data_IF_842431516970
#
_entry.id   IF_842431516970
#
_cell.length_a   1.000
_cell.length_b   1.000
_cell.length_c   1.000
_cell.angle_alpha   90.00
_cell.angle_beta   90.00
_cell.angle_gamma   90.00
#
_symmetry.space_group_name_H-M   'P 1'
#
loop_
_entity.id
_entity.type
_entity.pdbx_description
1 polymer ?
#
# COMPACT_ATOMS: atom_id res chain seq x y z
N UNK A 1 -15.39 1.65 1.58
CA UNK A 1 -15.58 0.23 0.86
C UNK A 1 -16.11 -0.89 2.16
N UNK A 2 -15.30 -0.85 3.50
CA UNK A 2 -15.99 -1.48 4.12
C UNK A 2 -17.33 -1.60 4.48
N UNK A 3 -18.21 0.05 4.56
CA UNK A 3 -19.33 0.02 5.18
C UNK A 3 -19.85 -0.33 3.92
N UNK A 4 -19.69 -0.71 2.38
CA UNK A 4 -20.11 -1.26 1.22
C UNK A 4 -20.26 -2.76 1.40
N UNK A 5 -18.87 -2.68 1.79
CA UNK A 5 -19.13 -4.60 1.63
C UNK A 5 -20.30 -5.06 2.63
N UNK A 6 -20.13 -4.64 4.22
CA UNK A 6 -21.34 -4.36 5.06
C UNK A 6 -22.46 -4.73 4.56
N UNK A 7 -22.62 -3.88 3.97
CA UNK A 7 -24.06 -3.66 3.06
C UNK A 7 -24.58 -4.43 2.05
N UNK A 8 -23.84 -4.60 1.00
CA UNK A 8 -23.68 -5.12 0.07
C UNK A 8 -23.69 -6.97 0.25
N UNK A 9 -22.59 -6.86 1.06
CA UNK A 9 -22.91 -8.57 1.12
C UNK A 9 -22.91 -9.44 2.76
N UNK A 10 -23.44 -8.28 3.40
CA UNK A 10 -24.34 -8.63 4.92
C UNK A 10 -22.91 -9.38 5.33
N UNK A 11 -21.22 -8.76 5.33
CA UNK A 11 -20.16 -9.11 6.15
C UNK A 11 -20.50 -8.47 7.42
N UNK A 12 -20.63 -8.98 8.58
CA UNK A 12 -20.17 -8.70 9.56
C UNK A 12 -18.83 -7.86 10.08
N UNK A 13 -19.21 -6.71 11.11
CA UNK A 13 -17.88 -5.98 10.96
C UNK A 13 -16.69 -6.48 11.28
N UNK A 14 -16.41 -7.67 12.58
CA UNK A 14 -15.76 -8.83 12.69
C UNK A 14 -14.86 -9.19 11.74
N UNK A 15 -15.33 -9.58 10.33
CA UNK A 15 -15.19 -9.95 8.99
C UNK A 15 -14.40 -9.15 8.42
N UNK A 16 -14.98 -7.69 8.49
CA UNK A 16 -14.18 -6.18 8.02
C UNK A 16 -12.89 -6.21 8.22
N UNK A 17 -12.80 -6.21 9.62
CA UNK A 17 -11.76 -6.38 10.24
C UNK A 17 -10.16 -7.05 10.40
N UNK A 18 -11.17 -8.33 9.31
CA UNK A 18 -10.04 -9.06 9.15
C UNK A 18 -9.59 -8.67 7.87
N UNK A 19 -9.96 -8.12 7.32
CA UNK A 19 -9.18 -7.63 5.65
C UNK A 19 -8.12 -6.92 5.86
N UNK A 20 -8.10 -5.65 6.46
CA UNK A 20 -6.60 -5.14 6.99
C UNK A 20 -5.93 -5.94 7.35
N UNK A 21 -5.83 -6.68 8.69
CA UNK A 21 -4.98 -7.52 9.21
C UNK A 21 -4.21 -8.89 8.36
N UNK A 22 -5.50 -9.36 7.54
CA UNK A 22 -4.71 -10.31 6.22
C UNK A 22 -3.91 -9.97 5.38
N UNK A 23 -4.37 -8.45 4.74
CA UNK A 23 -3.38 -7.64 3.87
C UNK A 23 -2.11 -7.50 4.73
N UNK A 24 -1.97 -6.62 6.01
CA UNK A 24 -0.45 -6.16 6.59
C UNK A 24 0.28 -7.51 6.98
N UNK A 25 -0.35 -8.59 7.13
CA UNK A 25 0.16 -10.14 7.25
C UNK A 25 0.79 -10.53 6.36
N UNK A 26 0.37 -10.65 4.97
CA UNK A 26 0.35 -11.14 4.14
C UNK A 26 1.44 -10.28 3.20
N UNK A 27 1.68 -9.04 3.45
CA UNK A 27 2.76 -7.76 3.58
C UNK A 27 3.89 -8.27 3.99
N UNK A 28 3.61 -8.12 5.33
CA UNK A 28 5.19 -8.45 6.40
C UNK A 28 5.58 -10.09 5.86
N UNK A 29 4.75 -10.97 5.44
CA UNK A 29 5.24 -12.38 5.09
C UNK A 29 6.05 -12.34 3.90
N UNK A 30 5.39 -11.69 3.18
CA UNK A 30 6.31 -11.11 1.76
C UNK A 30 7.77 -10.28 1.68
N UNK A 31 7.33 -9.65 3.03
CA UNK A 31 8.88 -8.47 3.09
C UNK A 31 9.64 -9.43 3.77
N UNK A 32 9.35 -10.19 4.47
CA UNK A 32 10.03 -11.33 4.96
C UNK A 32 10.69 -12.14 3.35
N UNK A 33 10.18 -12.52 3.12
CA UNK A 33 10.67 -13.17 1.96
C UNK A 33 10.95 -12.69 0.89
N UNK A 34 10.77 -11.72 0.79
CA UNK A 34 11.90 -10.87 -0.86
C UNK A 34 13.60 -10.56 -0.04
N UNK A 35 13.42 -10.74 1.10
CA UNK A 35 15.00 -10.29 1.82
C UNK A 35 15.96 -11.60 1.23
N UNK A 36 15.36 -12.81 1.00
CA UNK A 36 16.00 -13.90 0.62
C UNK A 36 15.85 -13.97 -1.30
N UNK A 37 15.47 -13.67 -1.64
CA UNK A 37 14.93 -14.04 -3.23
C UNK A 37 15.14 -13.01 -3.90
N UNK A 38 14.65 -11.60 -4.17
CA UNK A 38 15.08 -10.40 -4.79
C UNK A 38 16.38 -10.30 -5.21
N UNK A 39 17.88 -10.38 -4.61
CA UNK A 39 19.38 -10.64 -4.98
C UNK A 39 19.29 -11.64 -6.20
N UNK A 40 18.27 -12.93 -5.90
CA UNK A 40 18.63 -14.26 -6.83
C UNK A 40 17.99 -13.86 -8.03
N UNK A 41 16.33 -13.75 -8.00
CA UNK A 41 15.64 -13.22 -9.21
C UNK A 41 15.65 -11.88 -9.76
N UNK A 42 15.81 -10.72 -9.38
CA UNK A 42 16.56 -9.50 -9.89
C UNK A 42 15.27 -8.49 -9.78
N UNK A 43 16.00 -7.48 -9.22
CA UNK A 43 15.03 -6.71 -8.95
C UNK A 43 14.17 -5.78 -9.95
N UNK A 44 14.34 -5.88 -11.19
CA UNK A 44 13.18 -5.30 -11.93
C UNK A 44 12.49 -6.81 -12.20
N UNK A 45 12.52 -7.83 -12.28
CA UNK A 45 11.81 -9.16 -12.40
C UNK A 45 10.46 -9.12 -11.25
N UNK A 46 11.15 -8.54 -9.90
CA UNK A 46 10.42 -8.55 -8.68
C UNK A 46 9.55 -7.15 -8.80
N UNK A 47 9.61 -6.52 -9.01
CA UNK A 47 9.16 -4.79 -9.14
C UNK A 47 8.31 -4.92 -10.67
N UNK A 48 8.33 -5.58 -11.59
CA UNK A 48 7.50 -6.09 -12.56
C UNK A 48 6.15 -7.27 -12.18
N UNK A 49 6.86 -8.19 -11.42
CA UNK A 49 5.99 -8.92 -11.01
C UNK A 49 4.76 -8.08 -9.76
N UNK A 50 5.25 -7.62 -8.95
CA UNK A 50 4.77 -6.49 -8.41
C UNK A 50 3.46 -6.20 -8.46
N UNK A 51 3.79 -5.27 -9.65
CA UNK A 51 2.99 -4.51 -10.35
C UNK A 51 2.04 -5.30 -11.43
N UNK A 52 2.13 -6.60 -11.69
CA UNK A 52 1.36 -7.56 -12.51
C UNK A 52 0.39 -8.19 -10.84
N UNK A 53 0.91 -8.82 -10.07
CA UNK A 53 0.31 -9.21 -8.73
C UNK A 53 -1.07 -7.90 -7.97
N UNK A 54 -0.47 -6.53 -7.59
CA UNK A 54 -1.08 -5.73 -7.78
C UNK A 54 -2.44 -5.42 -8.52
N UNK A 55 -2.52 -5.84 -9.75
CA UNK A 55 -3.21 -5.23 -11.26
C UNK A 55 -4.41 -6.60 -10.77
N UNK A 56 -3.85 -7.75 -10.86
CA UNK A 56 -4.44 -9.13 -10.90
C UNK A 56 -5.46 -9.18 -9.35
N UNK A 57 -4.90 -8.57 -7.90
CA UNK A 57 -5.67 -8.76 -7.30
C UNK A 57 -6.95 -7.29 -7.30
N UNK A 58 -6.46 -6.60 -7.85
CA UNK A 58 -7.82 -5.42 -8.02
C UNK A 58 -8.64 -5.81 -8.74
N UNK A 59 -8.42 -6.22 -9.86
CA UNK A 59 -9.47 -7.16 -11.06
C UNK A 59 -9.97 -7.61 -10.28
N UNK A 60 -9.50 -8.73 -9.70
CA UNK A 60 -9.85 -10.14 -8.65
C UNK A 60 -11.03 -9.67 -7.78
N UNK A 61 -10.27 -8.03 -7.22
CA UNK A 61 -11.75 -7.58 -5.91
C UNK A 61 -12.81 -7.60 -6.87
N UNK A 62 -13.40 -7.25 -8.02
CA UNK A 62 -14.30 -6.79 -8.86
C UNK A 62 -15.43 -8.08 -8.86
N UNK A 63 -14.82 -9.50 -9.37
CA UNK A 63 -15.02 -10.39 -9.61
C UNK A 63 -15.34 -11.67 -8.84
N UNK A 64 -14.26 -11.95 -8.30
CA UNK A 64 -14.51 -13.00 -7.05
C UNK A 64 -15.44 -13.11 -6.07
N UNK A 65 -15.80 -11.41 -5.53
CA UNK A 65 -17.05 -11.80 -4.64
C UNK A 65 -18.34 -12.31 -5.15
N UNK A 66 -18.82 -12.26 -6.55
CA UNK A 66 -19.85 -12.73 -7.09
C UNK A 66 -19.85 -13.63 -7.44
N UNK A 67 -18.47 -14.72 -7.79
CA UNK A 67 -18.26 -15.67 -8.24
C UNK A 67 -18.61 -16.98 -7.97
N UNK A 68 -17.92 -16.46 -6.36
CA UNK A 68 -17.50 -17.55 -4.98
C UNK A 68 -18.73 -17.59 -4.49
N UNK A 69 -19.41 -18.28 -4.24
CA UNK A 69 -20.31 -19.36 -3.00
C UNK A 69 -20.30 -17.90 -1.78
N UNK A 70 -19.12 -17.67 -1.50
CA UNK A 70 -18.77 -16.90 -0.19
C UNK A 70 -18.43 -15.96 -0.63
N UNK A 71 -19.18 -14.68 -0.79
CA UNK A 71 -18.08 -13.42 -1.32
C UNK A 71 -16.98 -12.90 -0.63
N UNK A 72 -17.03 -12.81 0.98
CA UNK A 72 -15.87 -12.63 2.08
C UNK A 72 -14.71 -13.25 1.72
N UNK A 73 -14.98 -14.92 1.10
CA UNK A 73 -13.34 -15.39 0.35
C UNK A 73 -12.96 -15.00 -0.47
N UNK A 74 -13.95 -14.49 -1.41
CA UNK A 74 -13.21 -13.80 -2.89
C UNK A 74 -12.23 -12.57 -2.72
N UNK A 75 -13.31 -11.74 -1.57
CA UNK A 75 -12.39 -10.86 -0.98
C UNK A 75 -10.81 -11.05 -0.44
N UNK A 76 -10.64 -11.79 0.36
CA UNK A 76 -9.50 -12.23 0.71
C UNK A 76 -8.67 -13.11 -0.39
N UNK A 77 -9.06 -13.44 -1.11
CA UNK A 77 -8.24 -14.00 -1.96
C UNK A 77 -7.63 -12.64 -2.75
N UNK A 78 -8.50 -11.91 -3.04
CA UNK A 78 -8.00 -10.66 -3.87
C UNK A 78 -7.12 -9.70 -3.60
N UNK A 79 -7.25 -9.70 -2.24
CA UNK A 79 -6.48 -8.97 -0.93
C UNK A 79 -5.34 -9.47 -0.90
N UNK A 80 -5.46 -11.18 -0.31
CA UNK A 80 -4.16 -11.13 -0.63
C UNK A 80 -3.04 -11.16 -1.95
N UNK A 81 -3.42 -11.65 -2.82
CA UNK A 81 -3.22 -11.18 -4.15
C UNK A 81 -2.40 -9.75 -4.45
N UNK A 82 -3.31 -8.91 -4.03
CA UNK A 82 -2.63 -7.45 -4.08
C UNK A 82 -2.04 -6.92 -3.17
N UNK A 83 -1.72 -7.54 -1.80
CA UNK A 83 -0.97 -7.37 -0.94
C UNK A 83 0.23 -7.80 -1.25
N UNK A 84 0.62 -9.26 -1.71
CA UNK A 84 1.85 -9.74 -2.26
C UNK A 84 2.79 -8.95 -3.40
N UNK A 85 1.78 -7.96 -3.92
CA UNK A 85 2.36 -7.12 -5.39
C UNK A 85 2.53 -5.72 -4.15
N UNK A 86 1.99 -5.29 -3.38
CA UNK A 86 2.03 -3.97 -2.47
C UNK A 86 3.63 -4.02 -1.83
N UNK A 87 3.10 -5.39 -0.57
CA UNK A 87 4.59 -5.29 -0.16
C UNK A 87 5.75 -5.59 -0.98
N UNK A 88 6.01 -6.11 -2.16
CA UNK A 88 7.00 -6.84 -3.16
C UNK A 88 7.45 -4.63 -3.67
N UNK A 89 6.76 -4.38 -3.65
CA UNK A 89 7.08 -2.59 -4.55
C UNK A 89 7.62 -2.28 -3.10
N UNK A 90 6.91 -2.22 -2.19
CA UNK A 90 7.13 -1.27 -1.03
C UNK A 90 8.53 -1.67 -0.55
N UNK A 91 9.05 -3.31 -0.51
CA UNK A 91 10.38 -3.19 0.53
C UNK A 91 11.39 -3.08 -0.77
N UNK A 92 11.52 -2.87 -2.11
CA UNK A 92 12.29 -3.22 -3.46
C UNK A 92 12.59 -1.19 -3.92
N UNK A 93 11.35 -0.98 -3.32
CA UNK A 93 11.59 0.84 -4.17
C UNK A 93 12.45 1.49 -3.22
N UNK A 94 12.50 1.77 -1.85
CA UNK A 94 13.60 2.52 -0.92
C UNK A 94 15.08 1.71 -1.95
N UNK A 95 15.48 0.67 -1.41
CA UNK A 95 16.42 0.34 -1.92
C UNK A 95 16.92 0.39 -3.37
N UNK A 96 16.34 0.74 -4.57
CA UNK A 96 16.05 1.01 -5.42
C UNK A 96 16.59 2.63 -5.76
N UNK A 97 15.72 3.14 -5.08
CA UNK A 97 16.22 4.84 -5.26
C UNK A 97 17.40 4.88 -4.18
N UNK A 98 18.10 4.26 -3.57
CA UNK A 98 19.08 4.34 -2.74
C UNK A 98 20.49 4.26 -3.93
N UNK A 99 20.21 3.14 -4.43
CA UNK A 99 21.01 3.19 -5.41
C UNK A 99 21.40 3.83 -6.55
N UNK A 100 20.37 4.99 -6.94
CA UNK A 100 20.39 5.61 -7.83
C UNK A 100 21.68 6.99 -7.44
N UNK A 101 22.62 7.74 -8.49
CA UNK A 101 23.61 8.09 -8.23
C UNK A 101 22.89 9.92 -7.71
N UNK A 102 22.32 9.97 -6.76
CA UNK A 102 22.07 11.22 -6.07
C UNK A 102 22.87 11.64 -5.32
N UNK A 103 23.09 13.01 -5.16
CA UNK A 103 24.03 13.77 -4.74
C UNK A 103 23.10 13.68 -3.17
N UNK A 104 21.78 13.98 -2.90
CA UNK A 104 20.97 14.42 -1.94
C UNK A 104 20.31 12.73 -0.97
N UNK A 105 20.67 12.03 -1.08
CA UNK A 105 19.77 10.60 -0.77
C UNK A 105 19.12 10.85 0.14
N UNK A 106 19.08 11.54 1.39
CA UNK A 106 18.04 11.59 2.25
C UNK A 106 16.97 12.31 1.74
N UNK A 107 17.15 13.51 0.81
CA UNK A 107 16.21 14.10 0.24
C UNK A 107 15.26 13.53 -0.38
N UNK A 108 15.89 12.50 -1.68
CA UNK A 108 15.18 11.69 -2.20
C UNK A 108 14.41 10.82 -1.91
N UNK A 109 14.90 10.10 -0.52
CA UNK A 109 14.28 9.06 -0.06
C UNK A 109 13.18 9.71 0.94
N UNK A 110 13.14 10.90 1.53
CA UNK A 110 12.01 11.62 1.87
C UNK A 110 11.02 12.42 0.80
N UNK A 111 11.45 12.37 -0.13
CA UNK A 111 10.68 12.56 -1.32
C UNK A 111 10.08 11.61 -2.21
N UNK A 112 10.51 10.41 -2.11
CA UNK A 112 9.99 9.13 -2.71
C UNK A 112 8.82 8.74 -1.66
N UNK A 113 9.26 8.92 -0.19
CA UNK A 113 7.91 8.80 0.42
C UNK A 113 6.59 9.74 0.61
N UNK A 114 7.02 11.02 0.25
CA UNK A 114 5.92 11.82 0.29
C UNK A 114 5.02 11.43 -0.97
N UNK A 115 5.79 11.07 -2.52
CA UNK A 115 4.66 10.91 -3.77
C UNK A 115 3.73 9.67 -2.96
N UNK A 116 3.90 8.79 -2.27
CA UNK A 116 3.30 7.85 -1.62
C UNK A 116 2.05 8.56 -0.71
N UNK A 117 2.34 9.61 -0.11
CA UNK A 117 1.01 10.45 0.39
C UNK A 117 -0.18 11.43 -0.80
N UNK A 118 0.95 11.93 -1.42
CA UNK A 118 0.21 12.25 -2.68
C UNK A 118 -0.58 11.68 -3.35
N UNK A 119 -0.30 10.13 -3.95
CA UNK A 119 -0.67 9.46 -4.28
C UNK A 119 -2.19 8.81 -3.75
N UNK A 120 -2.25 8.49 -2.07
CA UNK A 120 -3.05 8.69 -0.99
C UNK A 120 -4.26 9.48 -1.70
N UNK A 121 -4.05 11.04 -1.51
CA UNK A 121 -4.46 12.34 -1.72
C UNK A 121 -5.63 11.79 -2.89
N UNK A 122 -4.44 11.29 -4.25
CA UNK A 122 -4.89 11.56 -5.48
C UNK A 122 -6.10 9.81 -5.91
N UNK A 123 -5.67 8.60 -5.07
CA UNK A 123 -6.42 7.85 -5.13
C UNK A 123 -8.05 8.11 -4.06
N UNK A 124 -7.68 8.93 -2.47
CA UNK A 124 -9.26 9.36 -2.06
C UNK A 124 -9.96 10.04 -2.83
N UNK A 125 -9.64 11.54 -3.43
CA UNK A 125 -10.28 12.20 -3.96
C UNK A 125 -10.79 11.82 -5.80
N UNK A 126 -9.96 10.99 -6.51
CA UNK A 126 -10.47 10.39 -7.03
C UNK A 126 -11.48 9.46 -6.96
N UNK A 127 -11.69 9.06 -5.93
CA UNK A 127 -12.72 7.66 -5.79
C UNK A 127 -13.86 8.10 -5.29
N UNK A 128 -13.91 9.17 -4.12
CA UNK A 128 -14.58 10.56 -3.50
C UNK A 128 -15.12 11.26 -4.99
N UNK A 129 -14.96 11.34 -5.97
CA UNK A 129 -15.49 11.93 -7.18
C UNK A 129 -16.00 11.37 -8.17
N UNK A 130 -15.67 10.03 -7.97
CA UNK A 130 -16.34 8.94 -8.82
C UNK A 130 -17.50 8.50 -8.44
N UNK A 131 -17.26 8.02 -7.04
CA UNK A 131 -18.52 8.00 -5.77
C UNK A 131 -19.88 8.69 -6.07
N UNK A 132 -19.19 10.10 -5.77
CA UNK A 132 -20.04 11.56 -5.88
C UNK A 132 -21.16 11.46 -7.50
N UNK A 133 -20.26 10.73 -8.44
CA UNK A 133 -20.73 11.05 -9.77
C UNK A 133 -21.70 9.64 -9.89
N UNK A 134 -21.23 8.73 -9.61
CA UNK A 134 -21.67 7.55 -10.31
C UNK A 134 -22.55 6.48 -9.09
N UNK A 135 -22.43 6.81 -8.16
CA UNK A 135 -22.65 5.79 -7.02
C UNK A 135 -21.43 5.05 -5.91
N UNK A 136 -21.95 4.71 -5.10
CA UNK A 136 -20.90 3.51 -4.61
C UNK A 136 -21.21 2.26 -4.72
N UNK A 137 -22.46 1.96 -5.73
CA UNK A 137 -22.53 0.66 -6.04
C UNK A 137 -21.48 0.11 -7.05
N UNK A 138 -21.22 1.55 -7.66
CA UNK A 138 -20.28 0.86 -9.40
C UNK A 138 -18.64 0.80 -8.48
N UNK A 139 -18.36 0.74 -7.40
CA UNK A 139 -17.15 0.46 -7.00
C UNK A 139 -16.01 -0.91 -7.39
N UNK A 140 -17.07 -1.98 -7.95
CA UNK A 140 -16.19 -2.61 -9.22
C UNK A 140 -15.46 -1.97 -10.14
N UNK A 141 -16.30 -1.30 -10.94
CA UNK A 141 -16.06 -0.56 -12.14
C UNK A 141 -14.36 0.69 -11.58
N UNK A 142 -14.58 1.62 -10.54
CA UNK A 142 -13.35 1.55 -10.06
C UNK A 142 -12.09 0.77 -9.44
N UNK A 143 -12.86 -0.15 -9.00
CA UNK A 143 -11.57 -0.99 -8.61
C UNK A 143 -10.05 -1.40 -9.93
N UNK A 144 -11.68 -1.64 -11.05
CA UNK A 144 -10.77 -2.08 -12.06
C UNK A 144 -10.19 -1.16 -13.10
N UNK A 145 -10.58 0.39 -12.75
CA UNK A 145 -9.90 1.36 -13.49
C UNK A 145 -8.50 1.36 -12.75
N UNK A 146 -8.57 1.66 -11.04
CA UNK A 146 -7.50 2.09 -10.06
C UNK A 146 -6.24 0.47 -10.70
N UNK A 147 -6.39 -0.80 -11.27
CA UNK A 147 -5.86 -1.47 -11.82
C UNK A 147 -4.99 -1.34 -12.49
N UNK A 148 -5.75 -0.19 -13.42
CA UNK A 148 -4.67 0.04 -14.83
C UNK A 148 -3.81 0.94 -14.03
N UNK A 149 -3.38 1.33 -12.83
CA UNK A 149 -2.08 2.22 -12.72
C UNK A 149 -0.74 1.01 -12.81
N UNK A 150 -1.10 0.47 -11.52
CA UNK A 150 -0.05 -0.65 -11.45
C UNK A 150 0.02 -1.67 -13.22
N UNK A 151 -0.47 -1.86 -13.85
CA UNK A 151 -0.42 -2.23 -15.21
C UNK A 151 0.50 -1.40 -16.01
N UNK A 152 -0.14 -0.22 -16.37
CA UNK A 152 0.32 0.62 -16.93
C UNK A 152 2.13 0.87 -16.26
N UNK A 153 2.52 0.86 -14.93
CA UNK A 153 3.41 0.95 -14.96
C UNK A 153 4.66 -0.67 -14.95
N UNK A 154 3.72 -1.41 -14.79
CA UNK A 154 4.62 -3.18 -15.15
C UNK A 154 5.05 -3.15 -16.59
N UNK A 155 4.93 -2.30 -17.39
CA UNK A 155 4.98 -1.58 -19.13
C UNK A 155 6.24 -0.79 -18.83
N UNK A 156 6.42 0.51 -17.72
CA UNK A 156 7.09 1.20 -17.68
C UNK A 156 8.43 0.75 -17.03
N UNK A 157 8.12 -0.18 -16.12
CA UNK A 157 9.39 -1.00 -15.34
C UNK A 157 10.76 -2.06 -16.16
N UNK A 158 9.57 -2.44 -17.59
CA UNK A 158 10.30 -3.53 -18.44
C UNK A 158 11.73 -2.85 -19.37
N UNK A 159 11.55 -0.76 -19.27
CA UNK A 159 12.30 -0.07 -19.78
C UNK A 159 13.43 0.53 -19.04
N UNK A 160 12.89 0.41 -17.68
CA UNK A 160 13.30 1.25 -16.53
C UNK A 160 14.63 0.81 -16.08
N UNK A 161 15.75 1.52 -16.33
CA UNK A 161 17.40 0.83 -16.03
C UNK A 161 17.12 1.09 -14.63
N UNK A 162 17.50 -0.18 -13.88
CA UNK A 162 17.42 -0.44 -12.24
C UNK A 162 18.76 -0.97 -12.34
N UNK A 163 19.73 -0.12 -11.48
CA UNK A 163 21.16 -0.41 -11.05
C UNK A 163 20.84 -1.92 -10.41
N UNK A 164 22.57 -2.53 -10.11
CA UNK A 164 22.36 -3.44 -8.94
C UNK A 164 22.79 -2.90 -7.82
N UNK A 165 22.19 -3.65 -6.48
CA UNK A 165 21.75 -2.74 -5.34
C UNK A 165 23.05 -2.72 -4.69
N UNK A 166 23.56 -4.15 -4.07
CA UNK A 166 24.53 -5.00 -3.29
C UNK A 166 25.55 -5.35 -4.28
N UNK A 167 27.00 -4.96 -4.18
CA UNK A 167 28.17 -6.38 -4.70
C UNK A 167 28.20 -7.05 -3.30
N UNK A 168 28.64 -8.39 -4.46
CA UNK A 168 28.77 -9.36 -3.79
C UNK A 168 29.57 -9.14 -2.28
N UNK A 169 29.65 -9.60 -1.12
CA UNK A 169 30.08 -9.74 0.19
C UNK A 169 30.26 -8.72 0.71
N UNK A 170 29.74 -7.42 0.58
CA UNK A 170 29.09 -5.99 1.25
C UNK A 170 27.91 -5.99 2.00
N UNK A 171 27.38 -6.05 3.25
CA UNK A 171 26.32 -6.09 4.25
C UNK A 171 26.33 -6.82 5.24
N UNK A 172 25.87 -6.42 6.52
CA UNK A 172 25.58 -7.00 8.21
C UNK A 172 25.05 -8.22 7.91
N UNK A 173 24.92 -9.38 8.20
CA UNK A 173 24.55 -10.36 8.72
C UNK A 173 23.14 -10.19 9.16
N UNK A 174 22.14 -10.91 8.99
CA UNK A 174 21.06 -10.66 10.04
C UNK A 174 20.97 -11.11 11.22
N UNK A 175 21.88 -11.84 12.05
CA UNK A 175 22.34 -12.40 12.65
C UNK A 175 22.86 -11.22 13.53
N UNK A 176 23.99 -10.63 13.04
CA UNK A 176 24.41 -9.26 13.50
C UNK A 176 23.56 -7.57 13.89
N UNK A 177 22.84 -7.70 12.81
CA UNK A 177 21.28 -6.90 13.00
C UNK A 177 20.58 -7.04 14.40
N UNK A 178 19.96 -8.32 14.03
CA UNK A 178 19.35 -8.68 15.31
C UNK A 178 20.23 -8.30 17.12
N UNK A 179 21.37 -8.44 16.87
CA UNK A 179 22.15 -7.93 18.40
C UNK A 179 22.49 -6.77 18.65
N UNK A 180 22.09 -5.81 17.73
CA UNK A 180 22.50 -4.09 17.67
C UNK A 180 21.00 -3.77 18.82
N UNK A 181 21.12 -3.39 19.73
CA UNK A 181 19.95 -2.70 20.36
C UNK A 181 19.20 -1.49 19.98
N UNK A 182 20.00 -0.89 19.30
CA UNK A 182 19.57 0.09 18.05
C UNK A 182 18.67 -0.42 17.18
N UNK A 183 18.59 -1.94 16.57
CA UNK A 183 18.05 -2.14 15.59
C UNK A 183 16.53 -2.35 15.99
N UNK A 184 16.73 -3.28 17.40
CA UNK A 184 15.25 -3.43 18.53
C UNK A 184 14.36 -1.82 18.88
N UNK A 185 15.08 -0.49 18.94
CA UNK A 185 14.68 0.54 19.15
C UNK A 185 13.87 1.19 17.99
N UNK A 186 14.89 1.25 16.92
CA UNK A 186 14.19 1.74 15.43
C UNK A 186 12.73 0.88 14.96
N UNK A 187 12.91 -0.53 15.50
CA UNK A 187 11.79 -1.01 14.69
C UNK A 187 10.76 -0.62 15.95
N UNK A 188 11.05 -0.55 17.02
CA UNK A 188 9.89 -0.19 18.10
C UNK A 188 8.96 1.76 17.51
N UNK A 189 10.15 2.09 17.05
CA UNK A 189 9.36 3.33 16.91
C UNK A 189 9.00 3.12 15.74
N UNK A 190 9.04 2.15 14.09
CA UNK A 190 8.17 2.19 13.39
C UNK A 190 6.89 1.29 13.27
N UNK A 191 7.41 0.59 14.22
CA UNK A 191 5.75 0.00 14.63
C UNK A 191 4.53 1.32 15.31
N UNK A 192 5.35 1.98 16.02
CA UNK A 192 4.40 3.02 16.83
C UNK A 192 3.63 3.85 15.44
N UNK A 193 4.36 4.55 14.67
CA UNK A 193 5.11 5.29 13.77
C UNK A 193 3.62 4.98 12.32
N UNK A 194 3.72 3.40 12.22
CA UNK A 194 3.23 2.65 11.06
C UNK A 194 1.43 2.20 11.93
N UNK A 195 1.68 2.31 12.89
CA UNK A 195 0.04 1.66 13.61
C UNK A 195 -0.40 3.18 14.18
N UNK A 196 0.16 4.00 13.98
CA UNK A 196 -0.82 5.32 14.19
C UNK A 196 -0.96 5.99 12.55
N UNK A 197 -0.24 5.82 11.90
CA UNK A 197 -0.52 5.87 10.20
C UNK A 197 -1.75 5.08 9.84
N UNK A 198 -1.45 4.09 9.86
CA UNK A 198 -2.14 2.49 9.38
C UNK A 198 -3.40 3.06 9.82
N UNK A 199 -4.10 3.39 11.42
CA UNK A 199 -5.20 3.92 11.82
C UNK A 199 -6.21 4.91 11.53
N UNK A 200 -5.33 6.05 11.27
CA UNK A 200 -5.92 7.34 10.60
C UNK A 200 -5.72 6.65 8.96
N UNK A 201 -5.40 5.78 8.32
CA UNK A 201 -5.57 5.61 6.93
C UNK A 201 -7.12 4.47 6.42
N UNK A 202 -6.98 4.11 7.63
CA UNK A 202 -7.91 2.57 7.20
C UNK A 202 -9.36 2.94 7.95
N UNK A 203 -9.49 3.51 9.09
CA UNK A 203 -10.82 3.66 9.81
C UNK A 203 -11.38 4.99 10.15
N UNK A 204 -10.14 6.31 9.42
CA UNK A 204 -10.77 7.18 10.17
C UNK A 204 -12.93 7.86 9.29
N UNK A 205 -12.47 7.58 8.33
CA UNK A 205 -13.47 7.88 7.35
C UNK A 205 -14.69 6.68 7.73
N UNK A 206 -14.55 5.22 8.29
CA UNK A 206 -15.53 4.60 8.47
C UNK A 206 -15.98 5.15 10.09
N UNK A 207 -14.94 5.38 11.03
CA UNK A 207 -14.98 6.20 12.15
C UNK A 207 -16.08 7.29 12.11
N UNK A 208 -15.69 8.20 11.22
CA UNK A 208 -16.84 9.53 11.07
C UNK A 208 -17.99 9.29 10.66
N UNK A 209 -18.62 8.24 9.45
CA UNK A 209 -19.23 8.00 8.85
C UNK A 209 -20.16 7.03 9.89
N UNK A 210 -20.02 6.36 10.80
CA UNK A 210 -20.66 5.46 11.52
C UNK A 210 -20.89 6.48 13.08
N UNK A 211 -19.45 6.79 13.87
CA UNK A 211 -19.96 7.33 15.12
C UNK A 211 -20.61 8.60 14.90
N UNK A 212 -19.97 9.74 13.66
CA UNK A 212 -20.63 11.35 14.12
C UNK A 212 -21.64 11.58 13.00
N UNK A 213 -22.32 10.50 12.03
CA UNK A 213 -23.24 10.74 11.33
C UNK A 213 -23.25 11.28 10.18
N UNK A 214 -21.81 12.18 9.60
CA UNK A 214 -21.37 12.52 8.58
C UNK A 214 -21.99 11.72 7.21
N UNK A 215 -21.69 12.44 6.38
CA UNK A 215 -21.71 11.97 4.95
C UNK A 215 -20.40 11.27 4.32
N UNK A 216 -20.23 9.76 3.59
CA UNK A 216 -19.15 9.37 3.76
C UNK A 216 -18.21 10.09 2.94
N UNK A 217 -18.46 11.34 1.94
CA UNK A 217 -18.05 12.66 1.03
C UNK A 217 -17.02 13.41 2.30
N UNK A 218 -17.64 13.54 3.11
CA UNK A 218 -16.82 14.76 4.26
C UNK A 218 -16.02 13.68 5.53
N UNK A 219 -16.22 12.27 5.75
CA UNK A 219 -15.55 11.59 6.77
C UNK A 219 -13.99 11.38 5.12
N UNK A 220 -14.73 10.62 3.89
CA UNK A 220 -12.93 10.52 3.41
C UNK A 220 -12.48 11.77 3.17
N UNK A 221 -12.97 12.98 3.05
CA UNK A 221 -11.78 13.98 2.82
C UNK A 221 -11.32 15.01 4.21
N UNK A 222 -12.48 14.66 5.28
CA UNK A 222 -11.68 15.41 6.75
C UNK A 222 -10.83 14.05 7.36
N UNK A 223 -11.02 12.80 7.38
CA UNK A 223 -10.41 12.06 7.84
C UNK A 223 -9.19 12.15 6.57
N UNK A 224 -8.70 10.34 6.59
CA UNK A 224 -7.57 10.01 5.66
C UNK A 224 -7.03 10.86 4.46
N UNK A 225 -7.92 11.67 3.61
CA UNK A 225 -7.36 12.82 3.21
C UNK A 225 -6.51 14.21 3.73
N UNK A 226 -7.41 14.32 4.13
CA UNK A 226 -6.59 16.04 4.95
C UNK A 226 -4.89 15.22 6.21
N UNK A 227 -5.15 14.37 6.36
CA UNK A 227 -4.18 13.49 7.03
C UNK A 227 -3.04 13.20 6.18
N UNK A 228 -3.54 12.70 5.20
CA UNK A 228 -2.59 12.46 4.11
C UNK A 228 -1.61 13.71 3.68
N UNK A 229 -2.16 14.76 3.18
CA UNK A 229 -1.98 15.82 2.86
C UNK A 229 -1.20 16.54 3.80
N UNK A 230 -1.28 16.44 5.32
CA UNK A 230 -0.20 16.91 5.71
C UNK A 230 0.85 16.45 5.80
N UNK A 231 0.87 14.59 6.34
CA UNK A 231 2.12 13.67 6.28
C UNK A 231 2.76 13.99 4.70
N UNK A 232 2.46 14.34 3.70
CA UNK A 232 2.80 14.60 2.21
C UNK A 232 3.48 16.27 2.69
N UNK A 233 3.22 17.06 3.41
CA UNK A 233 3.43 18.70 3.31
C UNK A 233 4.63 17.97 4.34
N UNK A 234 4.63 17.56 5.42
CA UNK A 234 5.64 17.41 6.23
C UNK A 234 6.83 16.82 5.76
N UNK A 235 6.91 16.18 5.24
CA UNK A 235 7.80 15.26 4.33
C UNK A 235 8.54 15.91 3.20
N UNK A 236 8.02 16.45 2.54
CA UNK A 236 8.53 17.59 1.28
C UNK A 236 9.64 18.86 2.61
N UNK A 237 8.89 19.31 3.58
CA UNK A 237 9.51 20.15 4.36
C UNK A 237 10.83 19.66 5.00
N UNK A 238 10.58 18.31 5.42
CA UNK A 238 11.58 17.85 6.30
C UNK A 238 12.78 17.48 4.72
N UNK A 239 12.21 17.28 3.89
CA UNK A 239 13.57 16.62 3.09
C UNK A 239 14.10 17.98 2.32
N UNK A 240 13.91 19.20 2.83
CA UNK A 240 14.60 20.50 2.36
C UNK A 240 15.37 21.10 3.62
N UNK A 241 15.18 20.28 4.54
CA UNK A 241 16.12 20.73 5.97
C UNK A 241 17.15 20.14 6.19
#
# INVERSE_FOLDING_TARGET
LFVTFTKTYEIGFEKIALIPLVFYLTQFLIDLAATKFADKIGYRACVISSQVLSAAGLVLMAILPELLPVPFVGILISVVLYAMGSGLVEVLVSPIVEACPFENKDGMMSLLHSFYCWGAVGVILGSTLFFALFGVENWKILTVIWALIPLINAFNFISCPIERLIEDGEGMSTRQLLRLPLFWLLILLMVCAGASEASMAQWASAFTESAMGVSKTDGDLAGPCLFAVFMGISRILYGKL
#
